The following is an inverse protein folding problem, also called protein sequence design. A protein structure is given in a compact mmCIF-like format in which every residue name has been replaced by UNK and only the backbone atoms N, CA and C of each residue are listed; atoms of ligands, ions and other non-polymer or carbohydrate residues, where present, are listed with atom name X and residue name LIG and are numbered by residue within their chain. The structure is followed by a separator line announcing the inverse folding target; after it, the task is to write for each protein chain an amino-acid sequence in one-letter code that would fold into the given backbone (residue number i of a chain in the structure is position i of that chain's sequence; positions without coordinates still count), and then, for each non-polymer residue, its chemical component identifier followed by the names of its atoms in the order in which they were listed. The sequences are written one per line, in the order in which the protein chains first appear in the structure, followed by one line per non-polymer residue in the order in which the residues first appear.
data_IF_349698270390
#
_entry.id   IF_349698270390
#
_cell.length_a   1.000
_cell.length_b   1.000
_cell.length_c   1.000
_cell.angle_alpha   90.00
_cell.angle_beta   90.00
_cell.angle_gamma   90.00
#
_symmetry.space_group_name_H-M   'P 1'
#
loop_
_entity.id
_entity.type
_entity.pdbx_description
1 polymer ?
#
# COMPACT_ATOMS: atom_id res chain seq x y z
N UNK A 1 -75.57 20.09 31.27
CA UNK A 1 -74.84 18.80 30.56
C UNK A 1 -73.61 18.89 30.04
N UNK A 2 -72.68 19.24 30.33
CA UNK A 2 -71.22 19.34 29.64
C UNK A 2 -70.69 18.45 28.76
N UNK A 3 -70.73 18.38 27.63
CA UNK A 3 -70.02 17.38 26.49
C UNK A 3 -69.24 18.02 25.99
N UNK A 4 -68.21 17.39 27.40
CA UNK A 4 -66.82 17.50 26.44
C UNK A 4 -65.91 17.26 25.13
N UNK A 5 -65.92 17.79 24.40
CA UNK A 5 -65.13 17.58 23.12
C UNK A 5 -64.18 16.89 23.31
N UNK A 6 -64.34 15.74 23.56
CA UNK A 6 -63.39 13.95 22.99
C UNK A 6 -62.80 14.78 21.77
N UNK A 7 -62.99 15.10 21.22
CA UNK A 7 -62.24 15.42 19.74
C UNK A 7 -61.26 15.90 19.76
N UNK A 8 -60.33 16.97 19.87
CA UNK A 8 -59.19 17.33 20.20
C UNK A 8 -58.11 16.69 20.99
N UNK A 9 -58.77 15.58 21.80
CA UNK A 9 -58.00 14.45 22.69
C UNK A 9 -57.34 13.24 21.61
N UNK A 10 -58.77 12.68 20.99
CA UNK A 10 -58.28 12.12 19.74
C UNK A 10 -57.43 12.31 18.52
N UNK A 11 -57.61 13.45 18.38
CA UNK A 11 -56.38 14.48 17.30
C UNK A 11 -54.85 13.97 18.01
N UNK A 12 -54.87 14.54 19.09
CA UNK A 12 -53.37 14.40 19.94
C UNK A 12 -53.09 12.66 20.18
N UNK A 13 -53.51 11.95 20.11
CA UNK A 13 -53.53 10.44 20.43
C UNK A 13 -52.93 10.02 18.96
N UNK A 14 -53.76 10.29 17.87
CA UNK A 14 -53.67 9.63 16.48
C UNK A 14 -51.89 10.34 15.68
N UNK A 15 -51.66 11.85 16.20
CA UNK A 15 -50.75 12.20 15.83
C UNK A 15 -49.74 11.93 16.50
N UNK A 16 -49.84 11.33 17.46
CA UNK A 16 -48.65 11.16 18.60
C UNK A 16 -48.34 9.56 18.48
N UNK A 17 -49.28 8.48 17.79
CA UNK A 17 -48.99 7.59 17.61
C UNK A 17 -48.53 7.50 15.88
N UNK A 18 -49.19 8.28 14.50
CA UNK A 18 -48.43 8.74 13.77
C UNK A 18 -46.53 9.06 13.75
N UNK A 19 -46.27 10.08 14.87
CA UNK A 19 -45.11 9.87 15.38
C UNK A 19 -44.04 8.75 15.32
N UNK A 20 -44.94 7.95 16.68
CA UNK A 20 -44.31 7.06 17.21
C UNK A 20 -44.00 6.01 15.51
N UNK A 21 -45.16 5.82 14.96
CA UNK A 21 -44.94 5.02 13.79
C UNK A 21 -44.17 5.48 12.82
N UNK A 22 -44.15 7.10 12.63
CA UNK A 22 -42.72 6.87 11.53
C UNK A 22 -41.33 7.16 12.62
N UNK A 23 -41.24 7.65 13.45
CA UNK A 23 -40.00 7.07 14.27
C UNK A 23 -39.53 5.78 14.04
N UNK A 24 -40.81 4.41 14.30
CA UNK A 24 -40.69 3.37 14.49
C UNK A 24 -40.15 3.18 12.87
N UNK A 25 -40.67 3.27 11.80
CA UNK A 25 -40.14 3.86 10.25
C UNK A 25 -38.77 4.18 9.94
N UNK A 26 -38.54 4.82 10.49
CA UNK A 26 -37.36 5.54 10.67
C UNK A 26 -36.29 4.61 11.15
N UNK A 27 -36.71 4.10 12.05
CA UNK A 27 -35.36 3.41 12.83
C UNK A 27 -35.46 2.00 12.24
N UNK A 28 -36.39 1.28 11.71
CA UNK A 28 -36.45 0.05 10.83
C UNK A 28 -35.85 0.67 9.33
N UNK A 29 -35.91 1.77 8.74
CA UNK A 29 -34.73 2.03 8.25
C UNK A 29 -33.77 2.35 8.24
N UNK A 30 -33.50 2.81 9.28
CA UNK A 30 -31.82 3.06 10.08
C UNK A 30 -31.59 1.79 10.63
N UNK A 31 -31.98 0.92 11.25
CA UNK A 31 -31.51 -0.18 11.44
C UNK A 31 -31.21 -1.49 10.38
N UNK A 32 -31.91 -1.27 9.42
CA UNK A 32 -31.69 -2.34 8.29
C UNK A 32 -32.41 -3.64 8.36
N UNK A 33 -33.71 -3.72 8.75
CA UNK A 33 -34.41 -4.79 8.66
C UNK A 33 -34.12 -5.62 7.64
N UNK A 34 -33.26 -5.81 6.94
CA UNK A 34 -32.90 -6.57 5.60
C UNK A 34 -33.24 -7.79 5.54
N UNK A 35 -34.59 -8.12 5.17
CA UNK A 35 -34.18 -9.98 5.34
C UNK A 35 -33.51 -10.84 4.54
N UNK A 36 -32.30 -10.04 3.65
CA UNK A 36 -30.86 -10.62 3.09
C UNK A 36 -29.84 -9.94 4.04
N UNK A 37 -28.97 -10.81 3.94
CA UNK A 37 -27.53 -10.58 4.82
C UNK A 37 -27.31 -8.91 3.80
N UNK A 38 -26.15 -8.25 4.35
CA UNK A 38 -25.72 -6.76 3.71
C UNK A 38 -24.37 -7.16 3.43
N UNK A 39 -24.64 -6.77 1.50
CA UNK A 39 -23.49 -7.43 0.41
C UNK A 39 -22.57 -6.29 0.56
N UNK A 40 -21.30 -7.23 1.13
CA UNK A 40 -19.92 -6.93 1.22
C UNK A 40 -19.11 -6.63 -0.49
N UNK A 41 -18.52 -5.83 -1.25
CA UNK A 41 -17.89 -6.38 -2.05
C UNK A 41 -16.59 -6.26 -2.19
N UNK A 42 -15.61 -6.68 -2.67
CA UNK A 42 -14.58 -6.97 -2.49
C UNK A 42 -13.61 -7.17 -4.04
N UNK A 43 -12.93 -5.69 -4.80
CA UNK A 43 -12.53 -5.23 -5.92
C UNK A 43 -11.01 -6.01 -5.78
N UNK A 44 -10.21 -7.03 -6.31
CA UNK A 44 -8.88 -7.24 -5.95
C UNK A 44 -8.02 -6.61 -7.18
N UNK A 45 -6.79 -6.40 -7.30
CA UNK A 45 -5.72 -6.24 -8.31
C UNK A 45 -5.27 -7.52 -8.52
N UNK A 46 -5.35 -8.20 -9.77
CA UNK A 46 -4.88 -9.64 -10.10
C UNK A 46 -3.34 -9.56 -10.13
N UNK A 47 -2.98 -10.11 -8.94
CA UNK A 47 -0.82 -10.04 -8.50
C UNK A 47 -0.23 -8.80 -8.91
N UNK A 48 0.51 -8.39 -8.29
CA UNK A 48 1.80 -9.11 -7.32
C UNK A 48 1.14 -8.72 -6.27
N UNK A 49 0.67 -7.93 -6.06
CA UNK A 49 0.26 -6.94 -4.54
C UNK A 49 -1.00 -6.69 -3.87
N UNK A 50 -0.93 -8.56 -3.16
CA UNK A 50 -2.32 -7.99 -2.52
C UNK A 50 -2.09 -7.47 -0.88
N UNK A 51 -2.91 -5.91 -1.09
CA UNK A 51 -3.38 -5.18 0.01
C UNK A 51 -4.21 -5.34 1.04
N UNK A 52 -5.25 -6.83 0.48
CA UNK A 52 -6.55 -7.96 1.82
C UNK A 52 -5.62 -8.60 1.62
N UNK A 53 -5.69 -9.13 2.85
CA UNK A 53 -6.28 -10.43 2.90
C UNK A 53 -7.63 -10.76 3.24
N UNK A 54 -8.32 -11.46 1.63
CA UNK A 54 -9.44 -11.63 1.68
C UNK A 54 -10.21 -12.29 2.85
N UNK A 55 -9.28 -13.50 2.74
CA UNK A 55 -9.98 -14.74 3.75
C UNK A 55 -10.14 -14.27 5.12
N UNK A 56 -8.81 -13.50 5.76
CA UNK A 56 -9.08 -13.16 7.19
C UNK A 56 -9.82 -11.84 7.17
N UNK A 57 -10.21 -11.13 6.17
CA UNK A 57 -11.21 -9.95 5.59
C UNK A 57 -12.53 -10.44 6.12
N UNK A 58 -13.24 -11.40 5.37
CA UNK A 58 -14.48 -12.05 5.32
C UNK A 58 -14.79 -12.84 6.92
N UNK A 59 -13.12 -13.44 7.57
CA UNK A 59 -14.02 -14.18 8.82
C UNK A 59 -13.99 -13.12 10.10
N UNK A 60 -13.56 -11.93 9.20
CA UNK A 60 -13.53 -10.66 10.41
C UNK A 60 -14.95 -10.04 10.84
N UNK A 61 -15.41 -10.54 9.61
CA UNK A 61 -17.24 -10.12 9.22
C UNK A 61 -18.15 -10.95 9.66
N UNK A 62 -17.65 -12.37 9.73
CA UNK A 62 -18.58 -13.18 10.55
C UNK A 62 -19.57 -13.60 11.20
N UNK A 63 -19.20 -12.38 12.19
CA UNK A 63 -20.37 -12.09 12.91
C UNK A 63 -21.24 -11.06 12.82
N UNK A 64 -20.86 -10.17 11.59
CA UNK A 64 -22.24 -9.64 11.19
C UNK A 64 -22.91 -10.52 10.00
N UNK A 65 -24.28 -9.91 9.90
CA UNK A 65 -25.51 -10.23 9.52
C UNK A 65 -24.84 -9.56 7.52
N UNK A 66 -23.52 -10.25 7.12
CA UNK A 66 -23.23 -9.73 5.60
C UNK A 66 -22.65 -10.87 5.26
N UNK A 67 -22.39 -10.88 3.84
CA UNK A 67 -22.08 -11.87 2.57
C UNK A 67 -21.16 -10.97 1.84
N UNK A 68 -19.76 -11.54 1.64
CA UNK A 68 -18.57 -10.92 1.28
C UNK A 68 -18.73 -11.40 -0.11
N UNK A 69 -18.56 -10.58 -1.18
CA UNK A 69 -18.11 -11.53 -1.75
C UNK A 69 -16.77 -10.66 -2.94
N UNK A 70 -15.98 -11.97 -3.44
CA UNK A 70 -14.72 -11.28 -4.18
C UNK A 70 -15.69 -11.12 -5.55
N UNK A 71 -14.80 -10.03 -6.66
CA UNK A 71 -14.93 -9.73 -8.10
C UNK A 71 -14.61 -10.95 -8.94
N UNK A 72 -14.89 -11.40 -9.94
CA UNK A 72 -14.27 -12.21 -10.44
C UNK A 72 -12.67 -11.77 -11.33
N UNK A 73 -11.67 -12.78 -11.31
CA UNK A 73 -10.21 -12.20 -12.12
C UNK A 73 -10.54 -11.91 -13.22
N UNK A 74 -10.05 -11.10 -14.27
CA UNK A 74 -10.03 -10.76 -15.17
C UNK A 74 -10.73 -9.42 -16.33
N UNK A 75 -12.04 -8.94 -15.01
CA UNK A 75 -12.61 -8.24 -15.39
C UNK A 75 -11.56 -6.16 -15.42
N UNK A 76 -12.24 -5.44 -15.41
CA UNK A 76 -11.08 -3.89 -14.78
C UNK A 76 -11.57 -3.75 -13.60
N UNK A 77 -11.34 -2.89 -12.68
CA UNK A 77 -11.72 -2.87 -11.33
C UNK A 77 -12.99 -1.75 -11.52
N UNK A 78 -13.20 -1.06 -12.38
CA UNK A 78 -14.21 -0.14 -12.22
C UNK A 78 -15.53 -0.86 -12.65
N UNK A 79 -15.70 -2.17 -13.44
CA UNK A 79 -16.24 -3.20 -13.91
C UNK A 79 -17.05 -3.82 -12.69
N UNK A 80 -15.82 -4.03 -12.20
CA UNK A 80 -16.35 -5.04 -11.20
C UNK A 80 -16.78 -4.33 -9.67
N UNK A 81 -16.65 -2.84 -9.79
CA UNK A 81 -17.54 -1.78 -8.82
C UNK A 81 -18.61 -1.57 -9.08
N UNK A 82 -18.93 -1.29 -10.42
CA UNK A 82 -20.42 -1.42 -10.68
C UNK A 82 -21.14 -2.29 -11.04
N UNK A 83 -20.58 -3.60 -11.05
CA UNK A 83 -21.37 -4.74 -10.93
C UNK A 83 -21.58 -5.38 -9.05
N UNK A 84 -20.72 -5.25 -8.71
CA UNK A 84 -21.10 -5.26 -7.03
C UNK A 84 -22.33 -4.12 -6.72
N UNK A 85 -22.10 -2.91 -7.22
CA UNK A 85 -22.77 -1.74 -6.74
C UNK A 85 -24.28 -2.27 -7.55
N UNK A 86 -24.37 -2.75 -8.71
CA UNK A 86 -25.67 -2.90 -9.00
C UNK A 86 -26.14 -4.42 -8.18
N UNK A 87 -25.37 -5.21 -7.97
CA UNK A 87 -26.20 -6.01 -7.02
C UNK A 87 -26.03 -5.61 -5.69
N UNK A 88 -26.49 -4.39 -5.09
CA UNK A 88 -26.74 -3.87 -4.31
C UNK A 88 -25.68 -4.24 -2.82
N UNK A 89 -24.64 -3.60 -3.35
CA UNK A 89 -23.47 -3.87 -2.52
C UNK A 89 -23.21 -2.71 -1.47
N UNK A 90 -23.32 -2.53 -0.10
CA UNK A 90 -23.35 -1.48 1.01
C UNK A 90 -21.69 -1.22 1.15
N UNK A 91 -20.96 -2.10 1.09
CA UNK A 91 -19.32 -1.27 1.04
C UNK A 91 -18.81 -2.06 0.29
N UNK A 92 -17.55 -1.51 -0.73
CA UNK A 92 -16.99 -1.82 -1.78
C UNK A 92 -15.31 -1.65 -1.15
N UNK A 93 -14.53 -2.60 -0.93
CA UNK A 93 -13.07 -2.63 -0.68
C UNK A 93 -12.60 -2.98 -2.09
N UNK A 94 -11.76 -1.59 -2.49
CA UNK A 94 -11.29 -1.77 -4.01
C UNK A 94 -9.56 -1.63 -4.11
N UNK A 95 -9.03 -2.94 -4.02
CA UNK A 95 -7.29 -2.89 -4.17
C UNK A 95 -7.17 -2.88 -4.94
N UNK A 96 -5.86 -1.54 -5.44
CA UNK A 96 -5.68 -1.40 -6.90
C UNK A 96 -3.64 -1.09 -6.69
N UNK A 97 -3.20 -0.83 -7.47
CA UNK A 97 -1.94 -0.86 -7.44
C UNK A 97 -1.85 0.42 -8.35
N UNK A 98 -2.87 1.26 -9.36
CA UNK A 98 -2.27 2.25 -9.79
C UNK A 98 -3.54 3.31 -9.53
N UNK A 99 -3.86 4.61 -9.78
CA UNK A 99 -4.70 5.20 -9.00
C UNK A 99 -6.03 5.42 -10.28
N UNK A 100 -6.81 5.35 -8.97
CA UNK A 100 -8.35 4.69 -9.88
C UNK A 100 -8.87 6.12 -10.12
N UNK A 101 -9.20 6.24 -11.57
CA UNK A 101 -9.73 7.19 -12.49
C UNK A 101 -11.25 7.52 -12.73
N UNK A 102 -11.97 6.17 -12.71
CA UNK A 102 -13.03 6.28 -13.27
C UNK A 102 -14.65 6.76 -12.21
N UNK A 103 -15.04 7.69 -12.62
CA UNK A 103 -15.95 8.93 -12.23
C UNK A 103 -17.39 8.17 -12.39
N UNK A 104 -17.76 7.27 -12.98
CA UNK A 104 -18.95 6.69 -13.24
C UNK A 104 -19.07 5.52 -11.73
N UNK A 105 -18.24 4.79 -11.26
CA UNK A 105 -18.22 4.07 -9.99
C UNK A 105 -18.49 5.27 -8.78
N UNK A 106 -18.37 6.20 -8.78
CA UNK A 106 -18.39 7.23 -7.56
C UNK A 106 -19.88 7.89 -7.65
N UNK A 107 -20.11 8.10 -8.84
CA UNK A 107 -21.64 8.70 -9.48
C UNK A 107 -22.33 7.50 -9.30
N UNK A 108 -22.33 6.44 -9.51
CA UNK A 108 -23.15 5.07 -9.22
C UNK A 108 -23.08 4.82 -7.51
N UNK A 109 -22.19 5.29 -6.73
CA UNK A 109 -21.96 4.68 -5.50
C UNK A 109 -22.87 5.21 -4.93
N UNK A 110 -22.85 7.15 -5.44
CA UNK A 110 -23.76 8.37 -4.45
C UNK A 110 -25.03 7.73 -4.40
N UNK A 111 -25.18 7.22 -5.76
CA UNK A 111 -27.03 7.23 -6.03
C UNK A 111 -27.35 5.62 -6.00
N UNK A 112 -26.78 4.95 -5.15
CA UNK A 112 -27.16 3.50 -4.06
C UNK A 112 -26.16 3.78 -2.73
N UNK A 113 -25.35 4.98 -2.44
CA UNK A 113 -25.29 5.27 -0.88
C UNK A 113 -23.83 4.14 -0.65
N UNK A 114 -23.40 3.40 -1.48
CA UNK A 114 -22.56 2.52 -1.28
C UNK A 114 -21.12 3.13 -0.83
N UNK A 115 -20.93 2.73 0.15
CA UNK A 115 -19.21 3.13 0.83
C UNK A 115 -18.25 2.64 -0.22
N UNK A 116 -17.39 3.34 -0.37
CA UNK A 116 -16.32 2.93 -1.21
C UNK A 116 -14.66 2.91 -0.30
N UNK A 117 -14.35 2.48 -0.04
CA UNK A 117 -13.12 1.95 0.54
C UNK A 117 -12.12 1.68 -0.25
N UNK A 118 -10.77 2.63 -0.74
CA UNK A 118 -9.61 2.49 -1.33
C UNK A 118 -8.65 1.94 -0.44
N UNK A 119 -7.66 0.68 -1.25
CA UNK A 119 -6.36 0.48 -0.73
C UNK A 119 -4.98 0.31 -1.69
N UNK A 120 -4.33 0.73 -1.03
CA UNK A 120 -2.65 0.53 -2.19
C UNK A 120 -2.98 1.75 -2.80
N UNK A 121 -3.44 2.14 -4.14
CA UNK A 121 -2.36 3.41 -4.75
C UNK A 121 -4.40 4.15 -4.85
N UNK A 122 -4.32 5.31 -4.30
CA UNK A 122 -5.36 6.22 -4.26
C UNK A 122 -6.13 6.82 -5.35
N UNK A 123 -7.19 7.05 -5.36
CA UNK A 123 -8.16 7.40 -6.37
C UNK A 123 -7.66 8.67 -6.45
N UNK A 124 -7.78 9.73 -7.76
CA UNK A 124 -7.53 11.28 -7.97
C UNK A 124 -8.30 11.91 -6.67
N UNK A 125 -7.57 12.63 -6.23
CA UNK A 125 -8.16 13.77 -4.81
C UNK A 125 -10.02 14.15 -5.51
N UNK A 126 -10.03 14.98 -7.04
CA UNK A 126 -11.15 15.15 -7.09
C UNK A 126 -12.10 14.41 -6.89
N UNK A 127 -12.07 12.87 -7.34
CA UNK A 127 -12.89 11.93 -7.28
C UNK A 127 -13.22 11.35 -5.66
N UNK A 128 -12.45 11.53 -4.95
CA UNK A 128 -12.88 11.54 -3.27
C UNK A 128 -13.18 12.63 -2.85
N UNK A 129 -13.29 13.49 -3.05
CA UNK A 129 -13.95 14.87 -2.62
C UNK A 129 -15.13 14.83 -3.55
N UNK A 130 -15.71 14.34 -4.83
CA UNK A 130 -17.05 14.03 -5.03
C UNK A 130 -18.02 13.01 -4.78
N UNK A 131 -17.38 12.44 -3.29
CA UNK A 131 -18.34 11.90 -2.87
C UNK A 131 -17.68 11.29 -1.51
N UNK A 132 -18.96 11.91 -0.69
CA UNK A 132 -18.80 11.90 1.12
C UNK A 132 -18.37 10.71 1.64
N UNK A 133 -18.96 8.93 0.91
CA UNK A 133 -18.96 8.12 1.50
C UNK A 133 -17.72 7.11 0.66
N UNK A 134 -16.49 7.84 0.44
CA UNK A 134 -15.32 7.32 -0.86
C UNK A 134 -14.12 7.61 0.64
N UNK A 135 -13.13 6.68 0.72
CA UNK A 135 -12.19 7.18 1.77
C UNK A 135 -10.69 6.10 0.74
N UNK A 136 -9.78 6.58 1.33
CA UNK A 136 -8.42 5.41 1.05
C UNK A 136 -7.40 5.45 2.15
N UNK A 137 -7.06 4.03 2.26
CA UNK A 137 -5.89 3.92 2.71
C UNK A 137 -4.86 3.44 1.87
N UNK A 138 -4.19 4.26 2.35
CA UNK A 138 -2.90 4.41 1.53
C UNK A 138 -1.59 3.93 2.26
N UNK A 139 -0.63 3.45 0.74
CA UNK A 139 0.16 2.83 1.07
C UNK A 139 1.57 3.48 1.77
N UNK A 140 2.20 4.49 2.68
CA UNK A 140 3.28 5.25 3.14
C UNK A 140 4.54 4.50 2.13
N UNK A 141 4.72 4.58 1.13
CA UNK A 141 5.98 3.80 0.66
C UNK A 141 6.72 4.66 0.45
N UNK A 142 6.91 6.43 0.89
CA UNK A 142 7.96 7.55 1.54
C UNK A 142 8.34 6.28 2.73
N UNK A 143 7.53 5.95 4.20
CA UNK A 143 8.22 5.65 4.84
C UNK A 143 9.12 4.68 5.04
N UNK A 144 8.25 3.21 3.65
CA UNK A 144 9.42 1.88 3.87
C UNK A 144 10.81 2.87 2.91
N UNK A 145 10.62 3.74 2.17
CA UNK A 145 11.84 3.60 1.73
C UNK A 145 12.85 4.13 3.28
N UNK A 146 12.25 5.48 3.67
CA UNK A 146 13.08 5.67 4.79
C UNK A 146 13.57 4.93 6.00
N UNK A 147 12.55 3.81 6.28
CA UNK A 147 12.72 2.70 7.08
C UNK A 147 14.21 2.41 6.46
N UNK A 148 14.03 1.95 5.37
CA UNK A 148 15.60 1.15 4.80
C UNK A 148 16.59 2.21 4.66
N UNK A 149 16.58 3.66 4.05
CA UNK A 149 17.45 4.29 3.81
C UNK A 149 18.27 4.26 5.38
N UNK A 150 17.44 4.03 6.90
CA UNK A 150 18.18 4.71 7.77
C UNK A 150 18.82 3.44 8.23
N UNK A 151 18.44 2.56 7.84
CA UNK A 151 19.12 1.11 8.34
C UNK A 151 20.49 0.68 7.75
N UNK A 152 20.69 1.53 6.74
CA UNK A 152 21.75 1.02 6.04
C UNK A 152 22.72 2.37 6.43
N UNK A 153 22.12 3.49 6.36
CA UNK A 153 23.27 4.50 7.17
C UNK A 153 23.59 4.16 8.14
N UNK A 154 22.65 4.26 9.40
CA UNK A 154 23.15 3.77 10.56
C UNK A 154 24.20 2.73 10.61
N UNK A 155 24.31 1.06 9.71
CA UNK A 155 24.84 0.47 9.56
C UNK A 155 26.79 0.93 8.92
N UNK A 156 26.15 1.97 7.78
CA UNK A 156 27.62 2.07 7.26
C UNK A 156 28.55 3.44 8.28
N UNK A 157 27.76 3.66 8.77
CA UNK A 157 28.25 5.00 10.17
C UNK A 157 29.17 4.49 11.40
N UNK A 158 27.96 3.08 11.42
CA UNK A 158 28.98 2.48 12.77
C UNK A 158 29.87 1.55 12.53
N UNK A 159 30.62 1.24 10.71
CA UNK A 159 31.33 0.20 9.93
C UNK A 159 30.83 -1.19 9.93
N UNK A 160 29.55 -1.21 9.98
CA UNK A 160 28.84 -2.71 9.80
C UNK A 160 28.80 -2.91 8.24
N UNK A 161 28.87 -1.71 7.78
CA UNK A 161 28.75 -2.04 6.50
C UNK A 161 29.83 -1.28 5.89
N UNK A 162 30.90 -1.45 5.28
CA UNK A 162 31.97 -1.23 4.77
C UNK A 162 32.05 -0.30 3.70
N UNK A 163 32.61 0.47 3.54
CA UNK A 163 32.99 1.59 2.50
C UNK A 163 34.43 0.99 1.65
N UNK A 164 34.04 0.23 0.91
CA UNK A 164 34.49 -0.46 -0.07
C UNK A 164 36.09 0.46 -0.88
N UNK A 165 36.02 1.49 -1.48
CA UNK A 165 36.75 2.48 -1.70
C UNK A 165 37.49 3.25 -1.09
N UNK A 166 37.02 3.51 -0.03
CA UNK A 166 37.35 4.38 1.57
C UNK A 166 36.73 5.99 0.96
N UNK A 167 36.04 6.14 0.07
CA UNK A 167 35.69 7.32 -0.42
C UNK A 167 34.59 8.13 0.26
N UNK A 168 33.89 7.84 1.34
CA UNK A 168 33.15 8.57 2.14
C UNK A 168 31.81 8.15 1.99
N UNK A 169 31.88 8.07 0.71
CA UNK A 169 29.92 7.77 0.40
C UNK A 169 29.42 6.47 0.22
N UNK A 170 28.33 6.22 0.64
CA UNK A 170 27.59 4.93 0.51
C UNK A 170 27.28 4.29 -1.12
N UNK A 171 27.65 3.86 -1.85
CA UNK A 171 27.46 3.19 -3.40
C UNK A 171 26.38 2.34 -3.57
N UNK A 172 25.59 3.15 -4.34
CA UNK A 172 24.07 2.67 -4.26
C UNK A 172 23.88 2.24 -5.62
N UNK A 173 22.82 0.59 -5.70
CA UNK A 173 22.07 0.36 -6.91
C UNK A 173 20.28 0.22 -6.51
N UNK A 174 19.73 0.96 -7.18
CA UNK A 174 18.30 0.74 -7.39
C UNK A 174 17.86 -0.07 -8.05
N UNK A 175 17.29 -1.47 -7.21
CA UNK A 175 16.28 -1.88 -7.99
C UNK A 175 14.80 -1.87 -7.88
N UNK A 176 14.52 -0.93 -8.47
CA UNK A 176 12.88 -0.19 -8.58
C UNK A 176 12.19 -0.84 -9.98
N UNK A 177 11.49 -2.14 -9.87
CA UNK A 177 11.04 -2.29 -10.89
C UNK A 177 9.88 -1.10 -11.28
N UNK A 178 9.58 -1.00 -12.48
CA UNK A 178 8.58 0.28 -13.11
C UNK A 178 7.02 -0.42 -13.19
N UNK A 179 6.77 -1.90 -13.03
CA UNK A 179 4.94 -2.19 -12.47
C UNK A 179 5.06 -1.83 -10.84
N UNK A 180 6.31 -2.19 -9.94
CA UNK A 180 5.97 -1.78 -8.70
C UNK A 180 5.29 -0.48 -8.33
N UNK A 181 4.42 -0.40 -7.73
CA UNK A 181 3.71 0.66 -7.49
C UNK A 181 4.66 1.43 -6.28
N UNK A 182 4.82 3.21 -6.98
CA UNK A 182 5.48 3.57 -5.69
C UNK A 182 6.82 3.69 -5.81
N UNK A 183 7.64 2.58 -6.26
CA UNK A 183 9.11 1.89 -6.04
C UNK A 183 10.25 3.67 -6.39
N UNK A 184 10.00 4.45 -7.12
CA UNK A 184 10.53 5.74 -7.61
C UNK A 184 10.51 6.67 -5.93
N UNK A 185 9.07 6.38 -5.14
CA UNK A 185 9.39 7.46 -4.02
C UNK A 185 10.01 6.21 -3.00
N UNK A 186 10.10 5.03 -2.94
CA UNK A 186 10.59 4.52 -1.90
C UNK A 186 12.67 4.70 -2.36
N UNK A 187 12.46 4.52 -3.65
CA UNK A 187 14.11 4.67 -4.10
C UNK A 187 14.77 6.00 -3.49
N UNK A 188 13.82 7.00 -4.15
CA UNK A 188 14.09 8.60 -3.52
C UNK A 188 14.20 8.82 -1.96
N UNK A 189 12.74 8.89 -1.57
CA UNK A 189 12.65 8.22 0.44
C UNK A 189 14.29 7.76 0.67
N UNK A 190 14.92 6.86 0.38
CA UNK A 190 15.97 5.84 0.55
C UNK A 190 16.87 6.67 0.74
N UNK A 191 17.45 7.35 -0.33
CA UNK A 191 18.47 8.38 -0.60
C UNK A 191 18.72 9.46 0.48
N UNK A 192 17.39 9.91 0.43
CA UNK A 192 17.06 11.21 1.30
C UNK A 192 17.05 11.24 2.78
N UNK A 193 17.15 9.71 3.26
CA UNK A 193 17.16 9.18 4.46
C UNK A 193 18.49 8.84 5.27
N UNK A 194 19.20 8.18 4.13
CA UNK A 194 20.60 8.67 4.52
C UNK A 194 21.29 10.03 4.34
N UNK A 195 20.99 11.06 3.67
CA UNK A 195 21.23 11.64 3.82
C UNK A 195 21.41 12.25 5.02
N UNK A 196 19.69 12.62 5.71
CA UNK A 196 19.16 13.09 6.86
C UNK A 196 20.19 12.50 8.02
N UNK A 197 20.81 11.45 7.65
CA UNK A 197 21.73 10.42 9.15
C UNK A 197 22.91 11.13 8.65
N UNK A 198 23.47 11.38 7.66
CA UNK A 198 24.80 12.39 7.55
C UNK A 198 25.19 11.33 6.40
N UNK A 199 24.75 10.57 5.66
CA UNK A 199 25.61 9.81 4.58
C UNK A 199 25.35 10.08 3.38
N UNK A 200 26.49 10.43 2.69
CA UNK A 200 26.42 10.77 1.64
C UNK A 200 25.94 9.57 0.38
N UNK A 201 25.26 9.74 -0.66
CA UNK A 201 25.52 8.72 -1.47
C UNK A 201 25.84 9.05 -2.90
N UNK A 202 26.54 7.93 -3.44
CA UNK A 202 26.47 7.49 -4.68
C UNK A 202 25.28 6.46 -5.43
N UNK A 203 24.69 7.36 -6.02
CA UNK A 203 23.60 6.26 -6.88
C UNK A 203 23.87 6.01 -8.28
N UNK A 204 24.65 5.10 -8.67
CA UNK A 204 25.22 4.84 -9.85
C UNK A 204 24.16 4.59 -10.84
N UNK A 205 22.95 4.02 -10.45
CA UNK A 205 21.88 3.25 -11.34
C UNK A 205 20.67 3.23 -10.82
N UNK A 206 19.46 3.34 -11.42
CA UNK A 206 17.95 2.64 -11.13
C UNK A 206 17.87 2.02 -11.53
N UNK A 207 17.42 0.43 -12.05
CA UNK A 207 17.15 -0.17 -13.00
C UNK A 207 15.46 -0.34 -12.58
N UNK A 208 14.92 -0.12 -13.81
CA UNK A 208 13.27 -0.11 -14.02
C UNK A 208 12.57 -1.30 -14.51
N UNK A 209 13.89 -2.06 -15.31
CA UNK A 209 13.30 -3.55 -15.95
C UNK A 209 14.39 -3.96 -15.30
N UNK A 210 13.92 -4.95 -14.30
CA UNK A 210 14.19 -5.87 -13.26
C UNK A 210 13.76 -7.40 -14.11
N UNK A 211 14.47 -7.42 -14.86
CA UNK A 211 14.13 -9.08 -15.73
C UNK A 211 15.31 -10.13 -15.79
N UNK A 212 15.07 -11.34 -16.43
CA UNK A 212 16.95 -12.34 -16.17
C UNK A 212 17.63 -11.45 -16.66
N UNK A 213 17.92 -10.18 -17.45
CA UNK A 213 19.04 -9.96 -18.50
C UNK A 213 19.53 -8.93 -17.66
N UNK A 214 19.03 -8.85 -16.19
CA UNK A 214 19.65 -7.73 -15.06
C UNK A 214 21.41 -8.12 -15.19
N UNK A 215 21.52 -8.86 -15.09
CA UNK A 215 22.96 -9.29 -14.91
C UNK A 215 23.83 -8.55 -15.91
N UNK A 216 23.47 -8.46 -17.15
CA UNK A 216 24.52 -7.55 -18.07
C UNK A 216 24.49 -6.65 -18.19
N UNK A 217 23.24 -5.79 -17.77
CA UNK A 217 22.78 -4.43 -17.22
C UNK A 217 23.34 -3.85 -16.29
N UNK A 218 23.67 -4.03 -14.90
CA UNK A 218 24.41 -4.25 -14.02
C UNK A 218 25.89 -4.64 -14.47
N UNK A 219 26.57 -5.36 -15.19
CA UNK A 219 27.86 -5.34 -15.73
C UNK A 219 28.18 -4.14 -16.40
N UNK A 220 27.07 -3.84 -17.62
CA UNK A 220 27.67 -3.04 -18.45
C UNK A 220 28.06 -1.07 -17.91
N UNK A 221 26.86 -0.97 -17.11
CA UNK A 221 26.93 0.15 -16.18
C UNK A 221 28.06 0.31 -15.03
N UNK A 222 28.23 -1.20 -14.17
CA UNK A 222 29.15 -0.74 -13.33
C UNK A 222 30.28 -0.83 -14.43
N UNK A 223 30.41 -1.44 -15.05
CA UNK A 223 32.36 -1.25 -16.08
C UNK A 223 32.22 0.17 -16.78
N UNK A 224 30.95 1.12 -17.37
CA UNK A 224 31.08 2.09 -18.07
C UNK A 224 31.79 3.18 -16.70
N UNK A 225 30.64 3.44 -15.51
CA UNK A 225 31.33 4.20 -14.58
C UNK A 225 32.71 3.75 -14.12
N UNK A 226 32.97 3.05 -14.55
CA UNK A 226 34.42 2.71 -13.76
C UNK A 226 35.93 2.92 -14.85
N UNK A 227 35.22 3.66 -15.92
CA UNK A 227 36.27 3.87 -17.29
C UNK A 227 36.23 5.90 -16.72
N UNK A 228 37.28 6.15 -16.27
CA UNK A 228 37.69 7.43 -15.91
C UNK A 228 37.56 8.46 -17.48
N UNK A 229 36.72 9.30 -17.38
CA UNK A 229 36.27 10.47 -18.21
C UNK A 229 37.60 10.59 -18.91
N UNK A 230 38.85 10.41 -18.92
CA UNK A 230 39.82 11.09 -19.54
C UNK A 230 41.16 10.38 -20.00
N UNK A 231 40.04 8.89 -20.38
CA UNK A 231 41.59 8.22 -21.09
C UNK A 231 41.95 8.55 -22.22
N UNK A 232 42.27 9.95 -22.43
CA UNK A 232 43.11 10.33 -23.17
C UNK A 232 44.92 9.87 -22.90
N UNK A 233 45.35 8.89 -23.31
CA UNK A 233 47.08 9.05 -23.67
C UNK A 233 47.60 9.35 -22.36
N UNK A 234 48.00 8.15 -21.42
CA UNK A 234 49.01 8.11 -20.66
C UNK A 234 49.87 6.56 -20.43
N UNK A 235 50.67 6.52 -21.35
CA UNK A 235 50.88 4.87 -20.79
C UNK A 235 51.42 4.13 -19.73
N UNK A 236 50.84 4.67 -18.11
CA UNK A 236 51.34 4.60 -17.09
C UNK A 236 50.25 3.13 -16.76
N UNK A 237 50.94 2.04 -17.22
CA UNK A 237 50.01 0.63 -16.53
C UNK A 237 49.88 0.76 -15.17
N UNK A 238 49.04 1.98 -14.89
CA UNK A 238 48.81 1.81 -12.73
C UNK A 238 47.15 0.88 -13.30
N UNK A 239 47.70 -0.05 -12.06
CA UNK A 239 46.32 -1.07 -11.77
C UNK A 239 44.86 -0.89 -11.69
N UNK A 240 44.49 -0.54 -13.41
CA UNK A 240 42.85 -0.03 -13.33
C UNK A 240 42.13 -1.70 -12.79
N UNK A 241 42.36 -2.11 -11.83
CA UNK A 241 41.18 -2.84 -11.02
C UNK A 241 40.65 -2.47 -9.77
N UNK A 242 39.94 -1.51 -10.09
CA UNK A 242 39.35 -0.61 -8.56
C UNK A 242 38.03 -0.69 -9.48
N UNK A 243 37.28 -1.99 -9.55
CA UNK A 243 35.74 -1.64 -9.68
C UNK A 243 35.30 -1.77 -8.60
N UNK A 244 35.09 -0.70 -8.06
CA UNK A 244 34.40 -0.26 -6.63
C UNK A 244 33.03 -1.20 -6.94
N UNK A 245 32.79 -2.26 -6.10
CA UNK A 245 31.37 -2.70 -5.82
C UNK A 245 29.87 -2.01 -4.61
N UNK A 246 28.99 -1.73 -5.19
CA UNK A 246 28.02 -1.17 -4.46
C UNK A 246 27.87 -1.98 -2.79
N UNK A 247 28.19 -0.44 -2.07
CA UNK A 247 27.50 -1.40 -0.44
C UNK A 247 26.13 -1.90 -0.54
N UNK A 248 25.52 -0.97 -0.92
CA UNK A 248 24.37 -1.46 -1.29
C UNK A 248 23.21 -1.50 -2.32
N UNK A 249 22.45 -2.59 -2.43
CA UNK A 249 21.49 -2.79 -3.53
C UNK A 249 19.96 -2.54 -3.11
N UNK A 250 19.37 -1.66 -2.85
CA UNK A 250 17.57 -1.20 -2.82
C UNK A 250 16.75 -1.49 -3.55
N UNK A 251 16.28 -2.55 -2.89
CA UNK A 251 14.94 -3.04 -3.34
C UNK A 251 13.75 -3.28 -3.55
N UNK A 252 12.71 -2.62 -4.92
CA UNK A 252 11.38 -2.84 -4.37
C UNK A 252 10.58 -3.97 -4.94
N UNK A 253 10.22 -4.34 -4.20
CA UNK A 253 9.64 -6.24 -4.29
C UNK A 253 10.61 -7.52 -3.78
N UNK A 254 10.11 -8.43 -3.42
CA UNK A 254 10.73 -9.08 -3.18
C UNK A 254 11.64 -9.55 -4.48
N UNK A 255 11.01 -10.21 -4.98
CA UNK A 255 11.18 -10.16 -6.77
C UNK A 255 12.90 -9.78 -6.97
N UNK A 256 13.19 -8.12 -7.02
CA UNK A 256 13.84 -7.55 -7.04
C UNK A 256 15.24 -8.13 -6.24
N UNK A 257 14.72 -8.29 -4.88
CA UNK A 257 15.89 -9.00 -3.82
C UNK A 257 16.59 -9.90 -4.45
N UNK A 258 15.61 -10.46 -4.32
CA UNK A 258 15.80 -12.09 -5.06
C UNK A 258 17.04 -12.06 -6.38
N UNK A 259 16.95 -11.51 -7.44
CA UNK A 259 18.05 -10.88 -8.28
C UNK A 259 18.74 -10.17 -8.35
N UNK A 260 18.84 -9.39 -7.03
CA UNK A 260 20.02 -8.20 -6.46
C UNK A 260 21.22 -9.47 -5.85
N UNK A 261 20.40 -10.47 -4.97
CA UNK A 261 21.15 -11.55 -4.36
C UNK A 261 21.82 -12.87 -5.52
N UNK A 262 20.85 -12.91 -6.69
CA UNK A 262 21.88 -13.74 -7.48
C UNK A 262 23.25 -12.85 -8.38
N UNK A 263 22.59 -11.40 -8.52
CA UNK A 263 23.72 -10.69 -9.17
C UNK A 263 24.87 -10.78 -8.47
N UNK A 264 24.35 -10.38 -7.18
CA UNK A 264 25.77 -10.00 -5.87
C UNK A 264 26.49 -11.11 -5.92
N UNK A 265 26.01 -12.38 -5.98
CA UNK A 265 26.57 -13.94 -5.68
C UNK A 265 27.58 -14.64 -6.72
N UNK A 266 26.78 -14.00 -8.50
CA UNK A 266 27.71 -14.17 -9.52
C UNK A 266 28.55 -13.13 -9.34
N UNK A 267 28.44 -11.96 -8.85
CA UNK A 267 29.81 -10.86 -9.13
C UNK A 267 30.57 -11.14 -7.83
N UNK A 268 30.53 -12.12 -6.80
CA UNK A 268 31.48 -12.38 -6.01
C UNK A 268 31.25 -11.38 -4.81
N UNK A 269 30.39 -10.36 -4.49
CA UNK A 269 29.85 -9.37 -4.03
C UNK A 269 28.90 -9.72 -2.89
N UNK A 270 28.94 -10.51 -2.29
CA UNK A 270 28.18 -11.28 -1.43
C UNK A 270 28.95 -11.34 -0.21
N UNK A 271 28.40 -10.54 1.09
CA UNK A 271 29.11 -10.32 2.15
C UNK A 271 29.84 -9.03 2.21
N UNK A 272 30.10 -8.01 1.15
CA UNK A 272 30.14 -6.89 1.69
C UNK A 272 29.61 -6.07 0.66
N UNK A 273 28.49 -6.26 -0.27
CA UNK A 273 27.53 -5.89 -0.17
C UNK A 273 26.14 -6.19 0.32
N UNK A 274 25.25 -4.58 0.79
CA UNK A 274 23.94 -5.54 1.85
C UNK A 274 22.74 -5.01 0.69
N UNK A 275 22.05 -5.56 0.62
CA UNK A 275 20.60 -5.90 -0.30
C UNK A 275 19.55 -5.70 1.16
N UNK A 276 19.11 -4.11 0.39
CA UNK A 276 17.78 -3.74 1.52
C UNK A 276 16.97 -3.71 0.94
N UNK A 277 15.68 -4.48 1.42
CA UNK A 277 14.39 -5.52 0.38
C UNK A 277 13.19 -4.55 1.36
N UNK A 278 12.27 -4.11 0.38
CA UNK A 278 11.02 -3.68 0.74
C UNK A 278 9.74 -5.04 0.06
N UNK A 279 9.60 -5.68 0.98
CA UNK A 279 8.52 -6.87 0.55
C UNK A 279 7.33 -6.48 0.45
N UNK A 280 6.47 -7.62 -0.11
CA UNK A 280 5.02 -7.18 -0.58
C UNK A 280 4.33 -7.69 0.73
N UNK A 281 4.83 -8.33 1.79
CA UNK A 281 4.13 -9.17 3.11
C UNK A 281 4.88 -8.83 3.75
N UNK A 282 4.77 -9.78 5.22
CA UNK A 282 5.92 -10.17 5.94
C UNK A 282 6.13 -11.83 6.19
N UNK A 283 5.27 -12.45 5.43
CA UNK A 283 5.74 -13.75 5.05
C UNK A 283 6.64 -13.88 3.51
N UNK A 284 6.56 -12.87 2.56
CA UNK A 284 7.78 -12.79 1.92
C UNK A 284 9.16 -11.81 2.30
N UNK A 285 8.64 -11.11 3.57
CA UNK A 285 9.72 -10.47 4.05
C UNK A 285 10.55 -12.05 4.99
N UNK A 286 9.92 -12.44 5.74
CA UNK A 286 10.44 -13.78 6.09
C UNK A 286 11.10 -14.75 5.64
N UNK A 287 10.45 -14.99 4.60
CA UNK A 287 11.16 -15.96 3.51
C UNK A 287 12.80 -15.60 2.64
N UNK A 288 12.54 -13.73 2.49
CA UNK A 288 13.92 -13.64 2.07
C UNK A 288 15.24 -13.06 3.33
N UNK A 289 14.78 -12.88 4.62
CA UNK A 289 15.54 -13.52 5.61
C UNK A 289 16.21 -14.73 5.79
N UNK A 290 14.82 -15.77 6.07
CA UNK A 290 15.60 -17.11 5.97
C UNK A 290 16.35 -17.62 5.01
N UNK A 291 15.84 -17.37 3.69
CA UNK A 291 17.02 -17.33 2.60
C UNK A 291 18.10 -16.93 2.38
N UNK A 292 18.50 -15.94 3.66
CA UNK A 292 19.54 -15.03 3.50
C UNK A 292 19.82 -13.85 2.35
N UNK A 293 18.68 -13.97 1.60
CA UNK A 293 18.41 -12.99 0.75
C UNK A 293 18.42 -12.12 0.84
N UNK A 294 18.39 -11.10 1.94
CA UNK A 294 18.15 -9.42 2.12
C UNK A 294 19.04 -9.29 3.96
N UNK A 295 19.48 -8.36 3.84
CA UNK A 295 20.41 -7.81 5.11
C UNK A 295 19.07 -6.85 6.03
N UNK A 296 18.60 -6.03 4.95
CA UNK A 296 17.61 -4.91 5.74
C UNK A 296 15.84 -4.77 5.13
N UNK A 297 15.29 -5.40 5.69
CA UNK A 297 13.86 -5.68 5.13
C UNK A 297 12.94 -4.38 6.07
N UNK A 298 11.87 -4.28 4.90
CA UNK A 298 10.92 -3.64 5.05
C UNK A 298 9.48 -4.64 5.00
N UNK A 299 8.15 -4.87 5.29
CA UNK A 299 7.48 -4.71 4.53
C UNK A 299 6.38 -4.12 4.53
N UNK A 300 5.10 -4.23 3.56
CA UNK A 300 3.96 -4.54 4.13
C UNK A 300 2.61 -4.87 4.89
N UNK A 301 2.34 -4.41 6.19
CA UNK A 301 1.75 -4.71 6.82
C UNK A 301 0.79 -5.09 7.03
N UNK A 302 -0.06 -5.95 6.05
CA UNK A 302 -1.02 -6.61 5.31
C UNK A 302 -1.97 -6.79 6.21
N UNK A 303 -1.45 -7.64 7.38
CA UNK A 303 -2.33 -8.12 8.41
C UNK A 303 -3.55 -7.30 9.31
N UNK A 304 -2.79 -6.16 9.68
CA UNK A 304 -2.62 -4.90 10.58
C UNK A 304 -3.78 -4.00 9.21
N UNK A 305 -3.53 -3.74 7.75
CA UNK A 305 -4.24 -2.84 6.97
C UNK A 305 -5.65 -3.28 6.58
N UNK A 306 -5.69 -5.37 6.97
CA UNK A 306 -7.05 -5.61 6.48
C UNK A 306 -7.91 -5.84 8.08
N UNK A 307 -7.14 -5.36 9.04
CA UNK A 307 -8.15 -5.36 10.54
C UNK A 307 -8.39 -3.90 10.40
N UNK A 308 -8.01 -2.84 9.87
CA UNK A 308 -8.23 -1.29 9.52
C UNK A 308 -9.26 -1.35 8.74
N UNK A 309 -9.45 -2.26 7.74
CA UNK A 309 -10.16 -1.99 6.48
C UNK A 309 -11.48 -2.88 7.13
N UNK A 310 -11.26 -4.33 7.98
CA UNK A 310 -12.85 -4.71 8.68
C UNK A 310 -13.27 -3.50 9.26
N UNK A 311 -12.34 -3.34 10.52
CA UNK A 311 -13.00 -1.97 11.37
C UNK A 311 -14.13 -1.33 10.58
N UNK A 312 -13.41 -0.60 9.11
CA UNK A 312 -13.86 0.52 8.36
C UNK A 312 -15.65 -0.17 8.01
N UNK A 313 -15.34 -1.51 7.41
CA UNK A 313 -16.43 -1.81 6.83
C UNK A 313 -17.50 -2.28 8.01
N UNK A 314 -17.07 -2.36 8.87
CA UNK A 314 -18.02 -2.81 10.05
C UNK A 314 -18.45 -1.46 11.10
N UNK A 315 -17.94 -0.25 10.27
CA UNK A 315 -18.38 1.34 10.95
C UNK A 315 -19.37 1.70 9.91
N UNK A 316 -18.52 1.78 8.67
CA UNK A 316 -19.75 1.42 7.55
C UNK A 316 -21.11 0.61 7.45
N UNK A 317 -20.81 0.29 7.59
CA UNK A 317 -22.31 -0.79 7.80
C UNK A 317 -23.20 -0.54 9.04
N UNK A 318 -22.41 -0.07 9.91
CA UNK A 318 -23.72 0.05 11.21
C UNK A 318 -23.59 1.45 10.80
N UNK A 319 -23.59 2.30 10.15
CA UNK A 319 -24.12 3.77 9.90
C UNK A 319 -23.21 4.52 10.65
N UNK A 320 -21.81 4.15 10.93
CA UNK A 320 -20.97 5.04 11.52
C UNK A 320 -19.78 5.82 10.58
N UNK A 321 -19.19 7.06 11.54
CA UNK A 321 -17.93 7.42 10.86
C UNK A 321 -17.14 5.98 10.67
N UNK A 322 -16.51 6.11 9.21
CA UNK A 322 -15.64 5.03 9.19
C UNK A 322 -14.17 4.61 9.70
N UNK A 323 -13.69 5.67 10.34
CA UNK A 323 -12.61 5.33 11.39
C UNK A 323 -13.17 5.84 12.94
N UNK A 324 -14.38 5.61 13.12
CA UNK A 324 -14.71 5.21 14.44
C UNK A 324 -13.88 4.56 15.15
N UNK A 325 -13.20 4.43 16.23
CA UNK A 325 -12.63 3.89 17.55
C UNK A 325 -11.44 3.23 16.70
N UNK A 326 -10.85 3.36 15.66
CA UNK A 326 -9.67 3.15 14.67
C UNK A 326 -8.34 3.65 15.36
N UNK A 327 -7.20 3.19 14.91
CA UNK A 327 -5.92 3.55 15.32
C UNK A 327 -5.78 4.42 14.44
N UNK A 328 -6.13 4.48 13.38
CA UNK A 328 -5.84 5.52 12.00
C UNK A 328 -7.13 6.46 12.15
N UNK A 329 -6.49 7.82 11.91
CA UNK A 329 -7.12 8.96 11.53
C UNK A 329 -7.20 8.98 10.48
N UNK A 330 -8.48 9.93 9.17
CA UNK A 330 -8.11 10.63 8.17
C UNK A 330 -7.28 12.05 8.26
N UNK A 331 -6.89 12.15 6.90
CA UNK A 331 -6.14 13.32 6.99
C UNK A 331 -7.51 14.55 6.62
N UNK A 332 -7.19 15.76 6.30
CA UNK A 332 -7.97 16.35 5.51
C UNK A 332 -8.91 16.04 4.02
N UNK A 333 -7.70 15.34 3.41
CA UNK A 333 -8.04 14.76 2.45
C UNK A 333 -8.80 13.72 2.02
N UNK A 334 -9.50 12.69 3.07
CA UNK A 334 -9.85 11.55 3.33
C UNK A 334 -8.97 10.45 3.25
N UNK A 335 -7.45 10.58 2.95
CA UNK A 335 -6.79 9.59 3.56
C UNK A 335 -6.28 9.15 4.90
N UNK A 336 -6.09 7.68 4.75
CA UNK A 336 -5.82 7.14 5.81
C UNK A 336 -4.19 6.64 5.36
N UNK A 337 -3.34 6.99 6.22
CA UNK A 337 -2.32 6.90 5.87
C UNK A 337 -1.22 5.42 6.90
N UNK A 338 -1.11 4.59 6.20
CA UNK A 338 -0.73 3.04 6.74
C UNK A 338 1.00 2.72 6.36
N UNK A 339 1.37 2.59 7.19
CA UNK A 339 2.69 2.75 6.71
C UNK A 339 3.77 1.17 7.28
N UNK A 340 5.28 1.69 6.17
CA UNK A 340 5.61 -0.41 6.31
C UNK A 340 6.20 -0.32 7.67
N UNK A 341 6.81 -1.78 8.09
CA UNK A 341 7.71 -2.46 9.43
C UNK A 341 8.75 -2.71 9.01
N UNK A 342 9.90 -2.63 9.66
CA UNK A 342 10.86 -3.25 9.71
C UNK A 342 10.63 -4.75 10.11
N UNK A 343 11.19 -5.79 9.46
CA UNK A 343 11.40 -7.19 9.96
C UNK A 343 12.55 -7.43 11.02
N UNK A 344 12.06 -7.37 12.28
CA UNK A 344 13.10 -7.63 13.24
C UNK A 344 13.80 -9.05 13.16
#
# INVERSE_FOLDING_TARGET
MMKKNLFPVFLRLAALAACIYACMLSVRLATGDHGSPALVGVVGPAEPISYLDTDAFAESLAELDCEVRVSDAGISAADAALQLIEQGAEVIVIGSDVPFTDPDVFTQAAAHSTTLLFVGASPQQKLLDSYDKAWALDNDAAHGGQLLGKQAAMAFREGSLQDVDDDKLLDCIGLLPGDYPSAGIVGREFLAECEHYGVYTDLHHNFTDVTADLHYSINEVWQQDAQPADALEDDSAGDVSDTSQPEVIFCAGSRAAELAHEQARQMGWLGTTRIAALAESRESAQALRDAGTADYIAYYDRETATSILSQFTHNALNYRFVAQDCTVQPDENKHFIFGYQLLE
#
